data_IF_161282958973
#
_entry.id   IF_161282958973
#
_cell.length_a   1.000
_cell.length_b   1.000
_cell.length_c   1.000
_cell.angle_alpha   90.00
_cell.angle_beta   90.00
_cell.angle_gamma   90.00
#
_symmetry.space_group_name_H-M   'P 1'
#
loop_
_entity.id
_entity.type
_entity.pdbx_description
1 polymer ?
#
# COMPACT_ATOMS: atom_id res chain seq x y z
N UNK A 1 40.64 -62.71 22.48
CA UNK A 1 40.32 -62.41 21.00
C UNK A 1 39.87 -60.81 20.62
N UNK A 2 40.94 -60.11 19.84
CA UNK A 2 41.41 -60.04 18.35
C UNK A 2 39.79 -59.35 17.93
N UNK A 3 39.09 -59.04 17.63
CA UNK A 3 39.75 -58.21 16.55
C UNK A 3 38.80 -56.97 16.25
N UNK A 4 39.24 -55.37 16.29
CA UNK A 4 39.82 -54.63 15.70
C UNK A 4 39.56 -54.70 13.89
N UNK A 5 39.37 -53.30 13.53
CA UNK A 5 40.09 -52.57 12.15
C UNK A 5 38.38 -51.95 11.70
N UNK A 6 38.64 -50.80 11.15
CA UNK A 6 40.17 -49.65 11.02
C UNK A 6 39.43 -48.13 10.66
N UNK A 7 40.36 -47.31 10.68
CA UNK A 7 40.56 -45.83 10.83
C UNK A 7 41.07 -45.71 9.35
N UNK A 8 40.49 -44.46 8.64
CA UNK A 8 41.05 -44.04 7.76
C UNK A 8 40.74 -42.12 7.65
N UNK A 9 41.42 -41.31 7.79
CA UNK A 9 41.41 -40.06 7.73
C UNK A 9 42.36 -39.38 6.86
N UNK A 10 42.10 -38.34 5.86
CA UNK A 10 43.29 -37.69 5.25
C UNK A 10 42.45 -36.46 4.68
N UNK A 11 43.66 -35.30 5.19
CA UNK A 11 43.67 -33.56 4.83
C UNK A 11 44.08 -33.55 3.74
N UNK A 12 43.75 -32.15 3.00
CA UNK A 12 44.53 -31.57 2.18
C UNK A 12 43.99 -30.45 1.74
N UNK A 13 44.37 -28.45 2.41
CA UNK A 13 44.39 -27.44 1.67
C UNK A 13 44.90 -27.48 0.40
N UNK A 14 44.56 -26.85 0.00
CA UNK A 14 45.17 -24.97 -0.20
C UNK A 14 44.79 -24.24 -1.62
N UNK A 15 44.63 -23.09 -1.34
CA UNK A 15 44.66 -21.75 -2.13
C UNK A 15 44.37 -21.39 -3.52
N UNK A 16 43.58 -20.29 -4.06
CA UNK A 16 44.43 -19.45 -5.11
C UNK A 16 43.27 -18.51 -6.02
N UNK A 17 43.27 -17.28 -5.74
CA UNK A 17 42.55 -16.81 -6.80
C UNK A 17 43.95 -16.44 -7.88
N UNK A 18 43.63 -16.40 -9.45
CA UNK A 18 43.63 -14.55 -9.64
C UNK A 18 42.76 -14.66 -10.91
N UNK A 19 42.61 -13.21 -10.57
CA UNK A 19 42.69 -12.70 -12.11
C UNK A 19 41.34 -12.03 -12.48
N UNK A 20 41.12 -10.53 -12.93
CA UNK A 20 40.19 -9.88 -13.33
C UNK A 20 39.80 -9.96 -14.82
N UNK A 21 39.12 -9.35 -15.83
CA UNK A 21 38.80 -8.89 -16.98
C UNK A 21 37.51 -8.39 -16.99
N UNK A 22 38.00 -7.10 -17.25
CA UNK A 22 37.16 -5.84 -17.45
C UNK A 22 36.11 -6.29 -18.79
N UNK A 23 34.96 -6.66 -18.24
CA UNK A 23 34.46 -6.70 -19.52
C UNK A 23 33.66 -4.98 -19.92
N UNK A 24 33.99 -5.25 -21.35
CA UNK A 24 33.26 -3.68 -21.87
C UNK A 24 32.16 -4.33 -22.55
N UNK A 25 31.03 -4.79 -21.90
CA UNK A 25 29.51 -4.83 -22.18
C UNK A 25 28.79 -3.54 -23.19
N UNK A 26 29.42 -3.28 -24.32
CA UNK A 26 28.38 -2.26 -25.40
C UNK A 26 27.31 -3.40 -25.45
N UNK A 27 25.93 -3.15 -24.76
CA UNK A 27 24.84 -3.47 -24.91
C UNK A 27 23.66 -2.71 -25.86
N UNK A 28 23.03 -3.42 -26.69
CA UNK A 28 22.70 -3.25 -28.33
C UNK A 28 21.43 -1.89 -28.07
N UNK A 29 21.50 -0.92 -29.01
CA UNK A 29 20.91 0.13 -28.81
C UNK A 29 19.09 -0.46 -28.67
N UNK A 30 18.62 -1.03 -28.20
CA UNK A 30 17.48 -1.50 -27.81
C UNK A 30 17.25 -1.35 -26.34
N UNK A 31 18.37 -1.70 -25.80
CA UNK A 31 18.06 -2.04 -24.28
C UNK A 31 18.71 -0.32 -23.92
N UNK A 32 19.26 0.53 -24.85
CA UNK A 32 19.55 1.88 -24.24
C UNK A 32 18.01 2.76 -24.15
N UNK A 33 16.90 2.46 -25.52
CA UNK A 33 15.77 3.07 -25.51
C UNK A 33 14.99 3.04 -24.02
N UNK A 34 14.87 1.78 -24.05
CA UNK A 34 14.07 0.85 -22.63
C UNK A 34 15.02 1.79 -21.44
N UNK A 35 15.93 1.53 -21.21
CA UNK A 35 16.97 2.17 -20.38
C UNK A 35 16.89 3.87 -20.23
N UNK A 36 16.35 4.65 -21.22
CA UNK A 36 16.35 6.01 -21.11
C UNK A 36 14.72 6.21 -20.83
N UNK A 37 13.85 5.50 -21.49
CA UNK A 37 12.13 5.84 -21.18
C UNK A 37 12.21 5.58 -19.71
N UNK A 38 12.95 4.16 -18.88
CA UNK A 38 12.46 4.19 -17.62
C UNK A 38 13.11 5.00 -16.79
N UNK A 39 14.18 5.80 -17.03
CA UNK A 39 14.37 6.99 -15.98
C UNK A 39 13.83 8.11 -16.15
N UNK A 40 13.26 8.24 -17.59
CA UNK A 40 12.27 9.51 -17.76
C UNK A 40 11.14 9.30 -16.89
N UNK A 41 10.72 8.01 -16.94
CA UNK A 41 9.20 7.84 -16.03
C UNK A 41 9.80 7.55 -14.75
N UNK A 42 10.73 7.31 -14.26
CA UNK A 42 11.10 7.33 -12.84
C UNK A 42 11.39 9.24 -12.40
N UNK A 43 12.06 9.89 -13.19
CA UNK A 43 11.91 11.29 -12.78
C UNK A 43 10.47 11.87 -12.74
N UNK A 44 9.63 11.59 -13.73
CA UNK A 44 8.19 12.40 -13.68
C UNK A 44 7.66 11.29 -12.10
N UNK A 45 7.20 10.58 -12.03
CA UNK A 45 7.34 10.25 -10.67
C UNK A 45 7.47 10.52 -9.69
N UNK A 46 8.48 11.21 -9.44
CA UNK A 46 9.11 11.76 -8.32
C UNK A 46 8.50 13.15 -8.68
N UNK A 47 7.80 13.89 -9.20
CA UNK A 47 7.49 15.16 -9.61
C UNK A 47 8.18 16.06 -9.91
N UNK A 48 9.39 15.88 -10.69
CA UNK A 48 9.83 16.75 -11.76
C UNK A 48 9.25 16.98 -13.21
N UNK A 49 9.46 17.97 -13.84
CA UNK A 49 8.70 18.55 -15.40
C UNK A 49 9.43 17.62 -16.60
N UNK A 50 8.34 17.36 -17.39
CA UNK A 50 8.94 16.58 -18.50
C UNK A 50 10.23 17.18 -18.87
N UNK A 51 10.44 19.02 -18.89
CA UNK A 51 11.40 19.71 -19.97
C UNK A 51 12.58 19.63 -18.77
N UNK A 52 12.30 19.40 -17.36
CA UNK A 52 13.88 19.57 -16.39
C UNK A 52 14.20 18.15 -16.87
N UNK A 53 13.78 17.04 -16.88
CA UNK A 53 13.84 15.69 -17.50
C UNK A 53 14.97 15.27 -18.02
N UNK A 54 14.37 16.11 -19.30
CA UNK A 54 14.43 15.99 -21.12
C UNK A 54 16.19 16.70 -20.99
N UNK A 55 15.76 17.99 -20.21
CA UNK A 55 16.86 18.86 -20.11
C UNK A 55 18.24 18.46 -19.46
N UNK A 56 17.98 17.90 -18.32
CA UNK A 56 19.61 16.64 -17.61
C UNK A 56 19.86 15.62 -18.39
N UNK A 57 19.05 14.91 -18.77
CA UNK A 57 19.29 13.66 -19.87
C UNK A 57 20.11 14.35 -21.43
N UNK A 58 19.91 15.21 -21.88
CA UNK A 58 20.10 15.90 -22.71
C UNK A 58 21.97 16.52 -22.26
N UNK A 59 21.97 16.98 -21.15
CA UNK A 59 22.63 17.29 -20.41
C UNK A 59 24.18 16.10 -20.01
N UNK A 60 23.87 15.08 -19.34
CA UNK A 60 24.38 14.20 -18.75
C UNK A 60 24.46 12.95 -19.86
N UNK A 61 24.03 13.04 -21.17
CA UNK A 61 23.68 11.50 -22.17
C UNK A 61 23.06 10.25 -21.91
N UNK A 62 22.69 9.56 -22.32
CA UNK A 62 22.12 8.26 -21.94
C UNK A 62 22.97 7.01 -21.41
N UNK A 63 24.27 7.18 -21.03
CA UNK A 63 24.97 6.61 -19.82
C UNK A 63 24.66 6.65 -18.78
N UNK A 64 23.95 8.06 -18.36
CA UNK A 64 23.97 8.48 -16.85
C UNK A 64 23.04 7.52 -15.70
N UNK A 65 24.00 7.41 -14.83
CA UNK A 65 23.29 6.84 -13.66
C UNK A 65 22.47 7.81 -12.86
N UNK A 66 20.96 6.62 -12.01
CA UNK A 66 19.88 7.05 -11.90
C UNK A 66 20.24 8.68 -10.98
N UNK A 67 21.05 8.32 -9.84
CA UNK A 67 21.95 8.89 -9.13
C UNK A 67 22.24 10.81 -9.74
N UNK A 68 22.91 10.37 -10.45
CA UNK A 68 23.24 11.67 -11.68
C UNK A 68 22.34 12.05 -12.03
N UNK A 69 21.13 11.59 -12.61
CA UNK A 69 20.21 12.44 -13.11
C UNK A 69 19.44 13.17 -11.69
N UNK A 70 19.04 12.90 -10.51
CA UNK A 70 18.50 13.08 -9.91
C UNK A 70 19.43 14.46 -9.01
N UNK A 71 20.44 14.61 -9.21
CA UNK A 71 21.25 15.10 -7.98
C UNK A 71 21.71 16.58 -9.48
N UNK A 72 21.59 16.39 -10.65
CA UNK A 72 21.43 17.35 -11.31
C UNK A 72 20.01 18.10 -11.40
N UNK A 73 18.68 17.17 -11.49
CA UNK A 73 16.83 17.85 -11.20
C UNK A 73 17.07 18.32 -10.02
N UNK A 74 18.26 17.75 -8.74
CA UNK A 74 17.65 18.89 -7.58
C UNK A 74 18.50 20.04 -7.54
N UNK A 75 19.91 20.17 -8.47
CA UNK A 75 20.40 21.17 -8.88
C UNK A 75 19.82 22.41 -9.45
N UNK A 76 18.57 21.93 -10.34
CA UNK A 76 18.14 22.90 -11.83
C UNK A 76 16.37 23.34 -10.65
N UNK A 77 16.07 22.20 -10.03
CA UNK A 77 14.97 23.24 -9.29
C UNK A 77 15.30 23.62 -8.36
N UNK A 78 16.38 23.96 -6.94
CA UNK A 78 17.05 25.11 -6.70
C UNK A 78 16.57 26.59 -7.38
N UNK A 79 17.56 26.03 -8.74
CA UNK A 79 17.84 27.64 -9.38
C UNK A 79 16.43 28.27 -10.18
N UNK A 80 15.64 27.68 -10.53
CA UNK A 80 14.03 27.85 -10.78
C UNK A 80 13.77 28.65 -10.18
N UNK A 81 13.64 28.29 -8.80
CA UNK A 81 12.58 29.07 -7.75
C UNK A 81 13.56 30.06 -7.53
N UNK A 82 14.76 30.43 -7.49
CA UNK A 82 15.67 32.02 -7.33
C UNK A 82 15.20 32.84 -8.47
N UNK A 83 14.79 32.41 -9.57
CA UNK A 83 14.48 33.44 -10.95
C UNK A 83 13.09 33.76 -10.92
N UNK A 84 12.13 33.46 -9.99
CA UNK A 84 10.81 33.63 -10.17
C UNK A 84 10.57 34.82 -8.98
N UNK A 85 11.52 35.45 -8.26
CA UNK A 85 10.98 36.21 -6.68
C UNK A 85 12.35 37.54 -6.85
N UNK A 86 12.65 38.04 -8.02
CA UNK A 86 13.84 39.17 -8.35
C UNK A 86 12.89 39.73 -9.41
N UNK A 87 11.66 41.33 -8.67
CA UNK A 87 11.35 41.95 -9.39
C UNK A 87 10.29 43.06 -9.18
N UNK A 88 10.79 43.89 -7.74
CA UNK A 88 10.46 45.10 -7.61
C UNK A 88 8.96 45.97 -7.65
N UNK A 89 8.36 46.38 -6.40
CA UNK A 89 8.16 47.43 -6.48
C UNK A 89 6.17 47.65 -6.33
N UNK A 90 5.13 47.91 -5.21
CA UNK A 90 4.56 49.04 -4.81
C UNK A 90 3.05 48.85 -5.40
N UNK A 91 2.08 48.58 -4.95
CA UNK A 91 0.76 49.46 -4.34
C UNK A 91 -0.39 48.56 -3.71
N UNK A 92 -1.05 49.49 -3.24
CA UNK A 92 -2.08 48.97 -2.31
C UNK A 92 -3.41 49.29 -2.73
N UNK A 93 -4.31 48.31 -1.70
CA UNK A 93 -5.84 48.44 -1.86
C UNK A 93 -6.57 47.17 -2.84
N UNK A 94 -7.86 47.15 -2.89
CA UNK A 94 -8.71 46.84 -1.68
C UNK A 94 -10.07 46.67 -2.35
N UNK A 95 -10.73 45.63 -1.89
CA UNK A 95 -12.28 45.59 -1.64
C UNK A 95 -13.43 45.62 -2.92
N UNK A 96 -14.32 44.45 -3.18
CA UNK A 96 -15.48 44.61 -3.23
C UNK A 96 -16.24 44.60 -4.43
N UNK A 97 -17.12 43.06 -4.54
CA UNK A 97 -18.70 42.78 -5.01
C UNK A 97 -19.24 43.11 -6.72
N UNK A 98 -19.21 41.71 -7.09
CA UNK A 98 -21.10 41.90 -7.10
C UNK A 98 -21.82 42.13 -8.99
N UNK A 99 -22.30 41.25 -9.58
CA UNK A 99 -23.70 40.91 -10.27
C UNK A 99 -23.56 40.27 -11.58
N UNK A 100 -24.44 40.52 -12.26
CA UNK A 100 -24.97 39.36 -13.20
C UNK A 100 -25.64 39.71 -14.09
N UNK A 101 -25.94 39.01 -15.14
CA UNK A 101 -26.63 38.94 -16.04
C UNK A 101 -26.32 39.09 -17.67
N UNK A 102 -26.51 38.18 -18.69
CA UNK A 102 -27.16 37.64 -20.27
C UNK A 102 -26.83 38.66 -21.58
N UNK A 103 -26.71 37.88 -22.13
CA UNK A 103 -27.08 37.65 -23.78
C UNK A 103 -26.92 38.36 -24.72
N UNK A 104 -26.10 37.65 -25.78
CA UNK A 104 -26.27 37.64 -27.64
C UNK A 104 -25.93 39.07 -28.02
N UNK A 105 -25.09 39.19 -29.36
CA UNK A 105 -25.08 37.97 -30.46
C UNK A 105 -23.76 38.35 -31.50
N UNK A 106 -22.63 37.57 -31.74
CA UNK A 106 -21.93 37.13 -33.45
C UNK A 106 -21.08 38.69 -33.73
N UNK A 107 -20.00 38.40 -34.02
CA UNK A 107 -19.47 37.95 -35.08
C UNK A 107 -17.67 38.47 -34.94
N UNK A 108 -17.09 36.85 -35.42
CA UNK A 108 -15.83 36.36 -35.65
C UNK A 108 -14.57 37.62 -35.75
N UNK A 109 -13.70 36.53 -34.95
CA UNK A 109 -12.33 36.13 -35.11
C UNK A 109 -11.43 35.68 -34.23
N UNK A 110 -10.64 34.73 -34.65
CA UNK A 110 -8.65 34.24 -33.94
C UNK A 110 -8.57 33.90 -32.66
N UNK A 111 -8.18 33.30 -32.65
CA UNK A 111 -7.52 32.30 -31.73
C UNK A 111 -7.61 32.27 -30.18
N UNK A 112 -6.98 31.27 -29.74
CA UNK A 112 -7.06 31.15 -27.71
C UNK A 112 -7.68 30.53 -27.16
N UNK A 113 -7.88 28.77 -27.18
CA UNK A 113 -8.54 28.05 -26.47
C UNK A 113 -7.47 26.97 -25.95
N UNK A 114 -7.14 28.03 -24.27
CA UNK A 114 -6.72 27.21 -23.68
C UNK A 114 -7.20 26.98 -22.37
N UNK A 115 -8.01 26.20 -22.35
CA UNK A 115 -8.44 26.03 -21.02
C UNK A 115 -7.95 26.20 -19.55
N UNK A 116 -9.22 27.32 -18.69
CA UNK A 116 -8.38 27.30 -17.34
C UNK A 116 -8.38 25.58 -16.53
N UNK A 117 -7.35 25.04 -16.91
CA UNK A 117 -7.02 23.78 -15.74
C UNK A 117 -7.45 24.75 -14.79
N UNK A 118 -8.34 24.63 -13.82
CA UNK A 118 -8.91 24.51 -12.89
C UNK A 118 -7.77 23.47 -12.29
N UNK A 119 -6.59 23.81 -11.30
CA UNK A 119 -5.81 22.82 -10.65
C UNK A 119 -6.89 22.16 -10.30
N UNK A 120 -6.58 21.24 -10.17
CA UNK A 120 -7.48 19.62 -9.07
C UNK A 120 -6.70 20.42 -8.12
N UNK A 121 -7.99 20.35 -6.49
CA UNK A 121 -7.71 20.67 -5.28
C UNK A 121 -6.36 19.54 -5.54
N UNK A 122 -5.49 19.51 -4.87
CA UNK A 122 -4.26 18.91 -4.50
C UNK A 122 -5.41 18.07 -3.81
N UNK A 123 -5.52 16.49 -4.27
CA UNK A 123 -6.08 15.53 -4.12
C UNK A 123 -4.93 15.21 -3.11
N UNK A 124 -4.96 15.31 -1.89
CA UNK A 124 -4.41 14.26 -0.59
C UNK A 124 -4.09 12.72 -1.19
N UNK A 125 -3.22 12.52 -1.27
CA UNK A 125 -2.56 11.17 -2.06
C UNK A 125 -3.41 9.85 -1.36
N UNK A 126 -5.05 9.96 -1.05
CA UNK A 126 -5.70 9.25 -0.61
C UNK A 126 -6.02 8.21 -1.64
N UNK A 127 -5.28 8.02 -2.74
CA UNK A 127 -5.21 6.73 -3.82
C UNK A 127 -4.11 5.58 -3.33
N UNK A 128 -3.24 6.23 -2.60
CA UNK A 128 -1.88 5.06 -2.00
C UNK A 128 -1.99 4.64 -0.81
N UNK A 129 -3.51 4.38 -0.44
CA UNK A 129 -3.38 4.14 0.69
C UNK A 129 -3.41 2.51 1.00
N UNK A 130 -2.91 1.12 1.24
CA UNK A 130 -2.76 0.16 1.23
C UNK A 130 -4.20 -0.50 1.47
N UNK A 131 -4.68 -1.56 0.81
CA UNK A 131 -6.13 -2.28 1.16
C UNK A 131 -6.04 -2.64 2.29
N UNK A 132 -7.14 -3.11 3.69
CA UNK A 132 -6.79 -3.48 4.99
C UNK A 132 -7.71 -4.44 4.86
N UNK A 133 -7.22 -5.71 5.01
CA UNK A 133 -8.02 -6.56 5.88
C UNK A 133 -8.23 -6.95 6.98
N UNK A 134 -9.09 -7.22 7.79
CA UNK A 134 -9.24 -7.33 9.32
C UNK A 134 -9.85 -8.44 9.64
N UNK A 135 -9.33 -8.93 10.77
CA UNK A 135 -9.58 -10.06 11.35
C UNK A 135 -10.47 -10.23 12.75
N UNK A 136 -12.01 -10.11 12.36
CA UNK A 136 -13.17 -9.30 12.56
C UNK A 136 -13.51 -10.22 13.96
N UNK A 137 -12.81 -11.64 14.03
CA UNK A 137 -12.83 -12.90 15.20
C UNK A 137 -12.01 -12.35 16.64
N UNK A 138 -10.76 -11.89 16.10
CA UNK A 138 -9.53 -11.44 16.35
C UNK A 138 -9.82 -10.07 17.03
N UNK A 139 -10.43 -9.00 16.54
CA UNK A 139 -10.64 -7.98 16.91
C UNK A 139 -12.07 -7.98 17.57
N UNK A 140 -13.16 -8.62 17.81
CA UNK A 140 -13.96 -9.00 18.49
C UNK A 140 -14.10 -9.41 20.12
N UNK A 141 -13.36 -10.36 19.72
CA UNK A 141 -12.79 -10.94 21.57
C UNK A 141 -11.63 -9.94 21.84
N UNK A 142 -11.26 -9.60 21.37
CA UNK A 142 -9.95 -8.89 22.12
C UNK A 142 -10.45 -7.43 22.97
N UNK A 143 -11.96 -6.71 21.77
CA UNK A 143 -12.23 -5.93 22.74
C UNK A 143 -13.50 -6.32 24.08
N UNK A 144 -14.15 -7.60 23.25
CA UNK A 144 -14.71 -8.15 24.55
C UNK A 144 -14.63 -9.10 25.70
N UNK A 145 -12.57 -8.38 25.74
CA UNK A 145 -11.73 -8.94 27.37
C UNK A 145 -11.79 -10.07 27.24
N UNK A 146 -11.65 -11.60 25.62
CA UNK A 146 -11.51 -12.54 25.92
C UNK A 146 -13.09 -13.54 26.28
N UNK A 147 -14.03 -12.92 26.59
CA UNK A 147 -15.04 -13.35 27.39
C UNK A 147 -15.88 -13.67 26.17
N UNK A 148 -16.62 -12.16 25.50
CA UNK A 148 -17.45 -11.85 25.23
C UNK A 148 -16.92 -11.87 23.71
N UNK A 149 -17.88 -12.00 22.22
CA UNK A 149 -17.50 -11.13 21.05
C UNK A 149 -18.23 -10.05 21.11
N UNK A 150 -17.42 -9.03 21.22
CA UNK A 150 -18.09 -7.50 20.83
C UNK A 150 -18.13 -6.90 19.56
N UNK A 151 -19.39 -6.96 18.52
CA UNK A 151 -19.21 -6.36 17.80
C UNK A 151 -18.96 -5.16 17.56
N UNK A 152 -19.10 -4.04 18.34
CA UNK A 152 -18.71 -2.72 18.50
C UNK A 152 -17.44 -2.69 18.02
N UNK A 153 -16.16 -3.39 18.30
CA UNK A 153 -14.96 -3.67 18.52
C UNK A 153 -14.57 -3.88 16.70
N UNK A 154 -15.51 -3.91 16.50
CA UNK A 154 -15.02 -4.41 14.79
C UNK A 154 -15.60 -2.81 14.05
N UNK A 155 -16.63 -2.87 14.82
CA UNK A 155 -17.21 -1.23 14.15
C UNK A 155 -16.08 0.05 14.36
N UNK A 156 -15.57 0.11 15.49
CA UNK A 156 -14.27 1.11 15.81
C UNK A 156 -13.10 0.90 14.97
N UNK A 157 -13.09 -0.64 14.73
CA UNK A 157 -11.59 -0.53 14.32
C UNK A 157 -11.85 -0.10 12.34
N UNK A 158 -13.00 -0.52 12.04
CA UNK A 158 -13.09 -0.05 10.73
C UNK A 158 -13.34 1.48 10.84
N UNK A 159 -14.12 2.02 11.28
CA UNK A 159 -13.95 3.49 11.54
C UNK A 159 -12.66 4.24 11.77
N UNK A 160 -11.34 3.63 12.58
CA UNK A 160 -10.62 3.77 12.62
C UNK A 160 -9.94 3.94 11.12
N UNK A 161 -10.20 3.13 10.11
CA UNK A 161 -9.21 3.09 9.21
C UNK A 161 -10.32 4.49 8.40
N UNK A 162 -11.29 4.17 8.23
CA UNK A 162 -12.78 5.23 7.41
C UNK A 162 -12.16 6.97 8.20
N UNK A 163 -11.89 7.06 8.98
CA UNK A 163 -11.25 8.63 9.46
C UNK A 163 -10.06 8.91 9.06
N UNK A 164 -9.02 8.20 8.32
CA UNK A 164 -7.96 8.30 8.09
C UNK A 164 -8.09 7.93 6.42
N UNK A 165 -9.16 7.94 5.87
CA UNK A 165 -9.11 7.70 4.21
C UNK A 165 -9.48 6.56 3.83
N UNK A 166 -8.81 5.58 4.34
CA UNK A 166 -9.23 4.36 3.80
C UNK A 166 -10.42 3.91 3.25
N UNK A 167 -10.67 3.60 2.01
CA UNK A 167 -11.54 3.07 1.12
C UNK A 167 -11.88 1.27 1.17
N UNK A 168 -10.79 1.35 0.87
CA UNK A 168 -10.66 -0.53 1.04
C UNK A 168 -10.43 -1.06 2.41
N UNK A 169 -11.51 -1.60 2.54
CA UNK A 169 -11.49 -2.34 4.21
C UNK A 169 -12.40 -3.48 3.93
N UNK A 170 -11.90 -4.67 4.49
CA UNK A 170 -12.69 -5.96 4.32
C UNK A 170 -12.00 -6.32 5.23
N UNK A 171 -13.27 -7.04 6.26
CA UNK A 171 -13.82 -7.56 7.89
C UNK A 171 -14.02 -9.00 7.62
N UNK A 172 -13.31 -9.96 7.86
CA UNK A 172 -13.54 -11.39 8.16
C UNK A 172 -14.21 -12.05 8.98
N UNK A 173 -15.65 -12.36 9.36
CA UNK A 173 -16.04 -13.24 10.27
C UNK A 173 -16.78 -14.58 10.09
N UNK A 174 -16.95 -15.20 10.68
CA UNK A 174 -17.33 -17.02 10.29
C UNK A 174 -18.65 -16.83 10.91
N UNK A 175 -19.10 -17.58 9.46
CA UNK A 175 -21.26 -16.97 8.85
C UNK A 175 -21.83 -17.35 10.63
N UNK A 176 -21.14 -18.19 10.63
CA UNK A 176 -21.98 -19.05 12.36
C UNK A 176 -22.41 -17.72 13.33
N UNK A 177 -21.58 -17.03 13.71
CA UNK A 177 -21.99 -15.83 14.20
C UNK A 177 -22.57 -14.92 13.71
N UNK A 178 -23.85 -15.00 12.73
CA UNK A 178 -25.21 -14.79 12.23
C UNK A 178 -25.99 -15.64 13.18
N UNK A 179 -26.26 -17.06 13.90
CA UNK A 179 -26.91 -17.65 14.23
C UNK A 179 -27.01 -16.85 15.95
N UNK A 180 -27.86 -17.13 16.57
CA UNK A 180 -28.96 -16.89 17.89
C UNK A 180 -27.54 -17.14 18.65
N UNK A 181 -27.59 -15.80 19.67
CA UNK A 181 -26.45 -16.12 20.57
C UNK A 181 -26.74 -17.38 21.70
N UNK A 182 -25.79 -17.93 22.43
CA UNK A 182 -25.59 -19.10 23.28
C UNK A 182 -24.81 -19.06 24.07
N UNK A 183 -24.99 -19.46 25.34
CA UNK A 183 -24.72 -19.38 26.21
C UNK A 183 -22.38 -19.80 26.35
N UNK A 184 -23.32 -20.57 25.45
CA UNK A 184 -21.35 -20.77 25.25
C UNK A 184 -20.50 -20.06 24.08
N UNK A 185 -21.22 -19.48 23.74
CA UNK A 185 -20.92 -18.12 22.70
C UNK A 185 -21.74 -17.14 23.05
N UNK A 186 -21.48 -16.14 23.86
CA UNK A 186 -21.75 -14.72 23.60
C UNK A 186 -21.09 -13.80 22.78
N UNK A 187 -22.46 -13.12 22.30
CA UNK A 187 -21.99 -11.81 21.61
C UNK A 187 -22.81 -10.85 21.52
N UNK A 188 -22.40 -9.66 21.52
CA UNK A 188 -22.92 -8.52 21.89
C UNK A 188 -23.30 -7.24 20.72
N UNK A 189 -24.35 -6.79 20.10
CA UNK A 189 -24.41 -6.19 18.84
C UNK A 189 -24.07 -6.51 17.82
N UNK A 190 -24.78 -7.95 17.69
CA UNK A 190 -25.28 -8.78 16.39
C UNK A 190 -25.61 -7.85 15.25
N UNK A 191 -26.39 -6.82 15.53
CA UNK A 191 -26.71 -6.11 13.89
C UNK A 191 -25.78 -5.56 13.47
N UNK A 192 -24.42 -4.92 13.90
CA UNK A 192 -23.48 -4.77 13.41
C UNK A 192 -23.18 -5.42 12.06
N UNK A 193 -22.50 -6.76 12.53
CA UNK A 193 -22.36 -7.42 11.66
C UNK A 193 -22.93 -7.56 10.56
N UNK A 194 -24.67 -7.49 10.13
CA UNK A 194 -25.67 -7.49 9.20
C UNK A 194 -25.51 -6.30 8.43
N UNK A 195 -25.44 -4.93 9.26
CA UNK A 195 -24.67 -3.73 8.53
C UNK A 195 -23.63 -3.56 7.73
N UNK A 196 -22.38 -3.95 8.05
CA UNK A 196 -21.39 -4.18 7.80
C UNK A 196 -21.04 -5.00 6.38
N UNK A 197 -21.99 -5.95 6.30
CA UNK A 197 -22.10 -7.29 5.24
C UNK A 197 -23.10 -6.47 4.18
N UNK A 198 -24.11 -5.33 4.84
CA UNK A 198 -24.94 -4.63 3.44
C UNK A 198 -23.74 -3.87 2.96
N UNK A 199 -23.02 -3.33 3.83
CA UNK A 199 -22.52 -2.30 3.37
C UNK A 199 -21.09 -2.75 2.33
N UNK A 200 -20.85 -4.14 2.14
CA UNK A 200 -20.02 -4.42 1.58
C UNK A 200 -18.83 -4.39 2.25
N UNK A 201 -18.40 -4.40 3.86
CA UNK A 201 -16.93 -4.54 4.26
C UNK A 201 -17.00 -4.97 5.00
N UNK A 202 -18.06 -6.09 5.41
CA UNK A 202 -17.87 -7.34 6.01
C UNK A 202 -18.36 -8.45 5.13
N UNK A 203 -17.45 -9.69 5.06
CA UNK A 203 -17.19 -10.62 4.46
C UNK A 203 -17.92 -11.44 5.08
N UNK A 204 -18.87 -12.54 5.21
CA UNK A 204 -19.01 -13.98 6.44
C UNK A 204 -18.02 -15.29 5.68
N UNK A 205 -17.48 -15.21 6.31
CA UNK A 205 -16.64 -16.60 5.55
C UNK A 205 -17.29 -17.89 5.85
N UNK A 206 -16.92 -19.15 4.64
CA UNK A 206 -18.64 -20.18 4.82
C UNK A 206 -18.00 -21.03 6.31
N UNK A 207 -19.00 -21.61 6.72
CA UNK A 207 -19.68 -22.35 8.06
C UNK A 207 -20.52 -23.63 7.94
N UNK A 208 -20.32 -24.58 8.16
CA UNK A 208 -21.50 -25.49 7.67
C UNK A 208 -22.10 -26.62 8.91
N UNK A 209 -22.79 -27.04 8.80
CA UNK A 209 -23.38 -28.11 9.85
C UNK A 209 -23.17 -29.49 9.34
N UNK A 210 -22.51 -30.60 10.01
CA UNK A 210 -22.44 -31.52 9.13
C UNK A 210 -22.80 -32.68 10.50
N UNK A 211 -23.87 -33.73 10.39
CA UNK A 211 -24.22 -34.48 11.54
C UNK A 211 -24.56 -33.79 12.38
N UNK A 212 -25.03 -32.80 12.16
CA UNK A 212 -25.67 -32.12 13.63
C UNK A 212 -24.58 -31.51 14.53
N UNK A 213 -22.75 -31.68 13.75
CA UNK A 213 -21.49 -30.76 14.39
C UNK A 213 -21.44 -30.26 13.47
N UNK A 214 -20.66 -28.69 14.10
CA UNK A 214 -20.51 -27.34 13.10
C UNK A 214 -18.99 -27.76 12.67
N UNK A 215 -18.88 -27.68 11.53
CA UNK A 215 -17.63 -27.77 10.73
C UNK A 215 -17.29 -26.41 10.53
N UNK A 216 -16.45 -26.08 11.23
CA UNK A 216 -15.45 -24.52 11.10
C UNK A 216 -14.81 -24.43 10.08
N UNK A 217 -14.46 -23.89 9.28
CA UNK A 217 -13.15 -23.71 8.18
C UNK A 217 -13.17 -22.57 9.15
N UNK A 218 -11.07 -22.23 9.11
CA UNK A 218 -10.42 -21.21 9.68
C UNK A 218 -10.57 -19.95 8.53
N UNK A 219 -11.05 -18.60 9.23
CA UNK A 219 -11.07 -17.63 8.55
C UNK A 219 -9.87 -17.28 8.39
N UNK A 220 -9.00 -17.45 8.51
CA UNK A 220 -7.29 -16.80 8.44
C UNK A 220 -7.28 -17.27 7.15
N UNK A 221 -7.30 -18.30 6.82
CA UNK A 221 -6.64 -18.64 5.50
C UNK A 221 -7.55 -17.44 4.25
N UNK A 222 -8.45 -17.55 4.80
CA UNK A 222 -9.19 -15.95 3.90
C UNK A 222 -8.72 -14.57 3.86
N UNK A 223 -7.98 -14.39 5.09
CA UNK A 223 -7.59 -13.44 6.17
C UNK A 223 -6.22 -12.69 5.43
N UNK A 224 -5.77 -13.74 5.24
CA UNK A 224 -3.80 -14.21 4.54
C UNK A 224 -3.79 -14.08 3.41
N UNK A 225 -5.06 -14.71 2.90
CA UNK A 225 -4.95 -15.39 1.62
C UNK A 225 -5.59 -13.52 0.56
N UNK A 226 -6.58 -13.07 0.85
CA UNK A 226 -6.60 -11.72 0.61
C UNK A 226 -5.68 -10.48 0.85
N UNK A 227 -5.16 -10.40 1.64
CA UNK A 227 -4.33 -9.16 2.04
C UNK A 227 -2.88 -9.30 1.41
N UNK A 228 -2.71 -11.10 1.45
CA UNK A 228 -1.30 -11.21 0.05
C UNK A 228 -1.85 -10.82 -1.18
N UNK A 229 -3.01 -11.50 -1.82
CA UNK A 229 -3.30 -10.94 -3.09
C UNK A 229 -3.83 -9.39 -3.41
N UNK A 230 -3.93 -8.45 -2.93
CA UNK A 230 -3.74 -7.66 -2.74
C UNK A 230 -2.85 -6.42 -2.38
N UNK A 231 -1.74 -7.55 -1.97
CA UNK A 231 -0.46 -6.38 -1.53
C UNK A 231 -1.24 -5.34 -0.03
N UNK A 232 -2.02 -5.54 0.09
CA UNK A 232 -2.42 -4.98 1.67
C UNK A 232 -2.07 -5.24 3.19
N UNK A 233 -2.55 -5.34 4.10
CA UNK A 233 -2.49 -4.83 5.80
C UNK A 233 -3.79 -6.29 5.96
N UNK A 234 -2.51 -6.93 7.04
CA UNK A 234 -3.45 -7.62 8.43
C UNK A 234 -3.98 -6.87 9.81
N UNK A 235 -4.69 -6.75 10.26
CA UNK A 235 -5.11 -6.46 11.14
C UNK A 235 -5.11 -7.65 12.19
N UNK A 236 -4.59 -7.98 12.90
CA UNK A 236 -4.95 -8.51 14.29
C UNK A 236 -3.35 -9.11 14.95
N UNK A 237 -3.92 -9.60 16.36
CA UNK A 237 -2.70 -9.91 17.15
C UNK A 237 -2.78 -11.41 17.02
N UNK A 238 -3.24 -12.07 16.49
CA UNK A 238 -2.73 -13.34 15.81
C UNK A 238 -1.32 -13.48 14.62
N UNK A 239 -0.91 -14.18 14.82
CA UNK A 239 0.62 -14.44 14.14
C UNK A 239 0.11 -15.42 13.14
N UNK A 240 -0.99 -16.19 13.03
CA UNK A 240 -0.52 -17.22 12.00
C UNK A 240 -0.13 -18.05 11.66
N UNK A 241 0.23 -18.94 12.91
CA UNK A 241 1.54 -19.69 12.99
C UNK A 241 1.80 -21.04 11.62
N UNK A 242 1.06 -21.49 12.03
CA UNK A 242 -0.26 -22.52 10.91
C UNK A 242 0.19 -22.35 9.30
N UNK A 243 -0.23 -20.99 9.33
CA UNK A 243 -0.16 -20.85 7.88
C UNK A 243 1.23 -19.85 7.39
N UNK A 244 1.62 -19.64 8.34
CA UNK A 244 3.24 -19.12 8.03
C UNK A 244 4.35 -20.17 7.53
N UNK A 245 3.76 -21.31 8.29
CA UNK A 245 4.66 -22.35 8.09
C UNK A 245 4.29 -23.52 6.55
N UNK A 246 3.25 -23.13 6.14
CA UNK A 246 2.76 -23.71 5.26
C UNK A 246 3.18 -23.31 4.12
N UNK A 247 3.64 -21.95 3.61
CA UNK A 247 3.91 -21.32 2.85
C UNK A 247 5.01 -20.58 3.47
N UNK A 248 6.61 -20.59 2.43
CA UNK A 248 7.65 -19.22 2.84
C UNK A 248 7.47 -17.82 2.32
N UNK A 249 6.40 -17.67 1.28
CA UNK A 249 5.72 -16.76 0.89
C UNK A 249 5.43 -15.94 2.23
N UNK A 250 4.13 -16.88 2.62
CA UNK A 250 3.42 -16.31 3.24
C UNK A 250 3.82 -15.89 4.56
N UNK A 251 4.55 -16.21 5.36
CA UNK A 251 5.81 -16.42 6.27
C UNK A 251 5.81 -14.66 6.11
N UNK A 252 6.54 -14.61 5.23
CA UNK A 252 7.52 -13.36 5.16
C UNK A 252 6.19 -12.26 4.87
N UNK A 253 5.60 -12.13 4.04
CA UNK A 253 4.15 -11.21 4.53
C UNK A 253 3.13 -10.87 5.29
N UNK A 254 3.40 -12.40 6.10
CA UNK A 254 2.77 -11.71 7.41
C UNK A 254 3.56 -11.17 8.54
N UNK A 255 5.22 -11.60 8.37
CA UNK A 255 6.32 -10.58 9.28
C UNK A 255 6.10 -9.25 9.07
N UNK A 256 5.88 -8.85 7.39
CA UNK A 256 6.08 -7.72 7.06
C UNK A 256 4.75 -6.88 6.97
N UNK A 257 3.85 -7.69 7.30
CA UNK A 257 2.48 -6.82 6.93
C UNK A 257 1.24 -6.99 8.25
N UNK A 258 1.42 -7.29 8.87
CA UNK A 258 0.38 -7.70 10.21
C UNK A 258 0.89 -6.25 11.44
N UNK A 259 -0.20 -5.64 10.94
CA UNK A 259 -0.48 -4.80 12.04
C UNK A 259 -1.25 -5.34 13.72
N UNK A 260 -0.72 -5.34 14.43
CA UNK A 260 -1.46 -5.67 16.11
C UNK A 260 -1.79 -4.53 16.64
N UNK A 261 -2.86 -4.40 17.73
CA UNK A 261 -3.40 -3.46 18.19
C UNK A 261 -3.97 -3.58 19.80
N UNK A 262 -4.13 -2.60 20.96
CA UNK A 262 -4.68 -3.11 21.55
C UNK A 262 -5.79 -2.39 21.70
N UNK A 263 -6.92 -2.67 22.69
CA UNK A 263 -7.77 -1.87 23.17
C UNK A 263 -7.83 -1.67 24.51
N UNK A 264 -7.91 -0.20 24.64
CA UNK A 264 -8.90 0.83 25.78
C UNK A 264 -10.01 1.30 26.17
N UNK A 265 -10.61 -0.07 26.41
CA UNK A 265 -12.22 0.04 26.32
C UNK A 265 -12.05 0.48 25.21
N UNK A 266 -13.05 1.75 24.32
CA UNK A 266 -13.59 1.97 23.18
C UNK A 266 -12.49 2.48 21.88
N UNK A 267 -10.81 2.11 22.39
CA UNK A 267 -9.98 3.21 22.04
C UNK A 267 -9.31 2.52 21.32
#
# INVERSE_FOLDING_TARGET
SLSQLGVARLDLESTLQPGGSQQTNRSPPADRITNYCSKVEFALKLGYTEDLVLLVLKKLGPDALINDILGELVKLGTKTELQLLGGSVSHSLSLSSSTSLASSSSSNSSLDSCRLVSLPPMMEDKDNLRPVVVDGSNVAMSHGNKEVFSCQGIQLAVDWFFGRGHRDVTVFVPAWRKEQSRPDALITDQEILRRLEKEKILVFTPSRRVQGRRVVCYDDRFIVKLAYESDGIIVSNDNYRDLANEKPEWKKFIDERLLMYSFVNDK
#
